data_IF_940462935120
#
_entry.id   IF_940462935120
#
_cell.length_a   1.000
_cell.length_b   1.000
_cell.length_c   1.000
_cell.angle_alpha   90.00
_cell.angle_beta   90.00
_cell.angle_gamma   90.00
#
_symmetry.space_group_name_H-M   'P 1'
#
loop_
_entity.id
_entity.type
_entity.pdbx_description
1 polymer ?
#
# COMPACT_ATOMS: atom_id res chain seq x y z
N UNK A 1 -22.15 -24.32 9.57
CA UNK A 1 -22.32 -24.28 8.25
C UNK A 1 -22.25 -22.53 7.68
N UNK A 2 -22.07 -21.82 8.72
CA UNK A 2 -21.75 -20.45 8.70
C UNK A 2 -20.58 -19.59 9.06
N UNK A 3 -19.42 -20.25 8.79
CA UNK A 3 -18.37 -19.67 8.12
C UNK A 3 -17.80 -19.28 6.69
N UNK A 4 -18.68 -19.66 5.67
CA UNK A 4 -18.74 -19.88 4.40
C UNK A 4 -19.16 -18.57 3.77
N UNK A 5 -20.48 -17.60 4.60
CA UNK A 5 -20.74 -16.81 4.46
C UNK A 5 -20.14 -15.80 4.48
N UNK A 6 -19.24 -15.26 5.86
CA UNK A 6 -18.89 -14.44 6.33
C UNK A 6 -17.50 -13.74 5.32
N UNK A 7 -17.14 -15.01 4.71
CA UNK A 7 -15.76 -14.88 4.01
C UNK A 7 -16.07 -14.21 2.40
N UNK A 8 -17.51 -14.18 1.66
CA UNK A 8 -17.74 -13.66 0.57
C UNK A 8 -18.13 -12.06 0.99
N UNK A 9 -18.85 -11.87 2.11
CA UNK A 9 -18.79 -10.63 2.19
C UNK A 9 -17.95 -9.88 2.22
N UNK A 10 -16.75 -10.20 3.00
CA UNK A 10 -15.20 -9.27 3.58
C UNK A 10 -14.83 -9.31 1.91
N UNK A 11 -14.90 -10.34 1.08
CA UNK A 11 -14.48 -10.20 -0.12
C UNK A 11 -14.92 -8.78 -0.57
N UNK A 12 -16.29 -8.91 -0.95
CA UNK A 12 -17.39 -7.70 -1.64
C UNK A 12 -17.08 -6.09 -0.49
N UNK A 13 -16.76 -6.26 0.41
CA UNK A 13 -16.64 -4.99 1.02
C UNK A 13 -15.33 -4.23 0.71
N UNK A 14 -14.41 -5.24 0.35
CA UNK A 14 -12.83 -5.16 -0.18
C UNK A 14 -13.24 -4.86 -1.10
N UNK A 15 -13.33 -5.30 -2.08
CA UNK A 15 -14.22 -5.11 -3.65
C UNK A 15 -14.44 -3.68 -3.91
N UNK A 16 -15.12 -3.18 -3.13
CA UNK A 16 -16.03 -2.52 -3.03
C UNK A 16 -15.53 -0.83 -2.71
N UNK A 17 -14.42 -0.89 -2.11
CA UNK A 17 -12.91 -0.12 -1.74
C UNK A 17 -12.73 -0.03 -3.02
N UNK A 18 -11.88 -1.06 -2.91
CA UNK A 18 -11.44 -1.22 -4.23
C UNK A 18 -11.61 -0.73 -5.87
N UNK A 19 -12.83 -0.87 -6.32
CA UNK A 19 -13.72 -0.37 -7.32
C UNK A 19 -13.87 1.24 -7.25
N UNK A 20 -14.08 1.86 -6.24
CA UNK A 20 -14.17 3.28 -6.25
C UNK A 20 -12.87 3.23 -6.20
N UNK A 21 -11.45 2.92 -6.19
CA UNK A 21 -10.04 3.69 -5.94
C UNK A 21 -9.77 3.48 -8.02
N UNK A 22 -10.84 2.37 -8.49
CA UNK A 22 -10.25 2.14 -10.03
C UNK A 22 -10.77 3.13 -11.04
N UNK A 23 -12.06 3.62 -10.12
CA UNK A 23 -13.12 4.11 -11.22
C UNK A 23 -12.31 5.69 -11.73
N UNK A 24 -11.45 6.23 -10.68
CA UNK A 24 -10.79 7.37 -10.83
C UNK A 24 -9.44 7.45 -11.95
N UNK A 25 -9.54 6.90 -12.57
CA UNK A 25 -8.39 6.73 -13.53
C UNK A 25 -9.02 7.24 -15.25
N UNK A 26 -10.36 7.40 -15.00
CA UNK A 26 -11.09 7.82 -16.51
C UNK A 26 -10.53 9.29 -16.95
N UNK A 27 -10.37 9.97 -16.64
CA UNK A 27 -10.40 11.27 -16.84
C UNK A 27 -9.54 12.17 -17.11
N UNK A 28 -8.30 11.61 -18.27
CA UNK A 28 -7.41 12.36 -19.12
C UNK A 28 -6.87 11.77 -20.02
N UNK A 29 -8.03 11.51 -20.73
CA UNK A 29 -7.26 12.09 -22.90
C UNK A 29 -8.33 11.97 -23.13
N UNK A 30 -7.87 12.80 -24.60
CA UNK A 30 -8.86 13.13 -25.94
C UNK A 30 -9.98 13.21 -26.03
N UNK A 31 -10.92 14.00 -26.86
CA UNK A 31 -12.33 13.80 -27.57
C UNK A 31 -12.42 12.90 -28.46
N UNK A 32 -13.04 11.38 -28.44
CA UNK A 32 -13.26 10.70 -29.63
C UNK A 32 -14.96 10.88 -29.59
N UNK A 33 -15.66 10.91 -30.35
CA UNK A 33 -17.30 11.10 -30.98
C UNK A 33 -18.32 10.12 -30.36
N UNK A 34 -18.97 10.69 -29.80
CA UNK A 34 -20.13 10.06 -29.13
C UNK A 34 -20.51 8.88 -30.28
N UNK A 35 -20.72 7.73 -29.67
CA UNK A 35 -21.59 6.67 -30.27
C UNK A 35 -22.17 5.56 -29.30
N UNK A 36 -23.88 6.87 -29.57
CA UNK A 36 -24.83 6.80 -27.85
C UNK A 36 -25.11 4.82 -28.38
N UNK A 37 -24.77 4.04 -27.21
CA UNK A 37 -25.28 2.81 -26.56
C UNK A 37 -25.94 2.34 -25.29
N UNK A 38 -27.26 1.92 -25.46
CA UNK A 38 -28.38 2.30 -24.53
C UNK A 38 -27.98 1.43 -23.14
N UNK A 39 -27.81 2.40 -22.28
CA UNK A 39 -27.82 1.57 -20.96
C UNK A 39 -29.14 0.46 -20.40
N UNK A 40 -29.48 -0.46 -20.01
CA UNK A 40 -29.95 -1.60 -19.92
C UNK A 40 -29.61 -1.50 -18.41
N UNK A 41 -30.55 -0.58 -17.73
CA UNK A 41 -30.64 -0.55 -16.20
C UNK A 41 -31.48 -1.91 -16.13
N UNK A 42 -31.31 -3.09 -15.33
CA UNK A 42 -31.87 -4.10 -14.97
C UNK A 42 -32.00 -3.59 -13.37
N UNK A 43 -33.04 -2.95 -12.77
CA UNK A 43 -34.22 -3.02 -11.44
C UNK A 43 -33.76 -4.54 -11.08
N UNK A 44 -33.38 -4.65 -9.52
CA UNK A 44 -33.45 -6.00 -8.89
C UNK A 44 -34.01 -5.85 -7.49
N UNK A 45 -35.15 -5.32 -7.30
CA UNK A 45 -36.41 -5.64 -6.26
C UNK A 45 -36.53 -6.77 -5.97
N UNK A 46 -36.22 -6.77 -4.39
CA UNK A 46 -36.96 -7.73 -3.60
C UNK A 46 -35.64 -8.46 -2.44
N UNK A 47 -35.61 -7.96 -1.39
CA UNK A 47 -35.56 -9.16 0.16
C UNK A 47 -35.61 -7.85 1.30
N UNK A 48 -37.03 -8.44 1.72
CA UNK A 48 -37.84 -7.78 2.84
C UNK A 48 -37.26 -9.27 3.61
N UNK A 49 -37.17 -8.85 4.94
CA UNK A 49 -36.97 -9.30 5.73
C UNK A 49 -36.61 -8.77 7.38
N UNK A 50 -37.74 -8.60 7.90
CA UNK A 50 -37.47 -7.90 9.41
C UNK A 50 -37.25 -9.02 10.42
N UNK A 51 -36.11 -8.90 11.26
CA UNK A 51 -36.58 -9.39 12.44
C UNK A 51 -35.96 -8.15 13.77
N UNK A 52 -36.26 -7.29 14.86
CA UNK A 52 -36.03 -6.90 15.81
C UNK A 52 -35.94 -7.96 16.73
N UNK A 53 -35.29 -8.65 17.82
CA UNK A 53 -35.11 -8.74 19.13
C UNK A 53 -34.08 -8.57 19.73
N UNK A 54 -34.26 -7.27 20.41
CA UNK A 54 -33.35 -6.85 21.39
C UNK A 54 -33.46 -7.62 22.44
N UNK A 55 -31.68 -7.90 22.67
CA UNK A 55 -31.38 -8.82 23.61
C UNK A 55 -30.27 -8.12 24.51
N UNK A 56 -30.26 -7.95 25.85
CA UNK A 56 -29.70 -7.20 26.61
C UNK A 56 -28.54 -8.41 27.07
N UNK A 57 -27.75 -8.32 26.33
CA UNK A 57 -26.39 -9.38 26.91
C UNK A 57 -25.45 -8.41 27.99
N UNK A 58 -25.73 -9.13 29.00
CA UNK A 58 -24.24 -8.32 29.95
C UNK A 58 -23.19 -8.98 29.50
N UNK A 59 -22.55 -8.13 29.13
CA UNK A 59 -21.04 -8.66 28.93
C UNK A 59 -20.52 -8.65 29.55
N UNK A 60 -20.15 -9.96 29.87
CA UNK A 60 -18.81 -10.74 30.55
C UNK A 60 -17.54 -10.50 29.57
N UNK A 61 -17.34 -9.42 29.91
CA UNK A 61 -15.83 -9.16 28.83
C UNK A 61 -14.53 -10.15 29.40
N UNK A 62 -14.77 -11.49 29.23
CA UNK A 62 -13.41 -11.94 29.03
C UNK A 62 -12.53 -10.55 28.37
N UNK A 63 -11.61 -10.25 29.70
CA UNK A 63 -10.14 -9.36 29.05
C UNK A 63 -9.66 -10.26 27.73
N UNK A 64 -9.36 -10.03 27.00
CA UNK A 64 -8.79 -10.66 25.57
C UNK A 64 -7.08 -10.17 26.25
N UNK A 65 -6.92 -11.61 26.20
CA UNK A 65 -5.00 -11.52 26.38
C UNK A 65 -4.26 -10.60 24.99
N UNK A 66 -3.63 -9.46 25.47
CA UNK A 66 -3.00 -9.02 24.14
C UNK A 66 -3.38 -7.36 24.46
N UNK A 67 -4.31 -6.63 24.91
CA UNK A 67 -4.78 -5.85 24.80
C UNK A 67 -4.80 -5.27 26.40
N UNK A 68 -3.76 -5.28 26.86
CA UNK A 68 -3.51 -5.05 28.40
C UNK A 68 -2.68 -3.39 28.36
N UNK A 69 -2.17 -3.27 27.88
CA UNK A 69 -1.21 -1.73 27.66
C UNK A 69 -2.15 -0.78 27.26
N UNK A 70 -2.75 -1.12 26.31
CA UNK A 70 -4.08 -0.24 25.81
C UNK A 70 -4.64 -0.01 26.81
N UNK A 71 -6.08 -1.01 27.36
CA UNK A 71 -6.65 -1.06 28.57
C UNK A 71 -6.40 -0.10 29.43
N UNK A 72 -4.74 0.16 29.97
CA UNK A 72 -4.46 0.74 30.98
C UNK A 72 -3.55 2.09 30.11
N UNK A 73 -3.12 2.20 29.34
CA UNK A 73 -2.74 3.67 29.33
C UNK A 73 -3.28 4.51 27.99
N UNK A 74 -4.37 4.26 27.57
CA UNK A 74 -5.47 4.20 25.92
C UNK A 74 -4.80 4.96 24.84
N UNK A 75 -3.01 4.34 24.86
CA UNK A 75 -1.86 5.00 24.04
C UNK A 75 -1.94 3.77 23.13
N UNK A 76 -2.26 4.03 21.92
CA UNK A 76 -2.83 3.07 20.07
C UNK A 76 -1.51 2.98 20.17
N UNK A 77 -1.05 1.93 19.37
CA UNK A 77 0.71 2.60 18.90
C UNK A 77 0.83 2.50 17.71
N UNK A 78 1.34 3.16 17.10
CA UNK A 78 1.35 3.37 15.11
C UNK A 78 0.92 2.00 14.31
N UNK A 79 0.28 2.14 13.30
CA UNK A 79 0.17 1.49 12.06
C UNK A 79 1.24 1.07 11.25
N UNK A 80 1.91 2.08 11.02
CA UNK A 80 2.72 2.02 10.27
C UNK A 80 4.18 1.34 10.18
N UNK A 81 4.52 0.55 11.30
CA UNK A 81 5.55 -0.12 11.25
C UNK A 81 5.38 -1.51 10.61
N UNK A 82 4.02 -2.02 11.14
CA UNK A 82 3.61 -3.19 10.49
C UNK A 82 3.06 -3.03 8.71
N UNK A 83 2.89 -2.21 8.21
CA UNK A 83 2.64 -1.83 6.80
C UNK A 83 3.74 -1.18 6.26
N UNK A 84 4.78 -0.79 6.76
CA UNK A 84 6.09 -0.64 6.28
C UNK A 84 6.38 -1.79 5.77
N UNK A 85 6.56 -2.94 6.87
CA UNK A 85 7.00 -4.51 6.69
C UNK A 85 6.40 -4.59 5.45
N UNK A 86 4.97 -4.71 5.63
CA UNK A 86 4.17 -5.14 4.15
C UNK A 86 4.52 -4.54 3.31
N UNK A 87 5.00 -3.48 3.30
CA UNK A 87 5.18 -3.05 1.39
C UNK A 87 6.47 -3.28 1.43
N UNK A 88 7.51 -3.73 2.16
CA UNK A 88 9.35 -3.75 1.82
C UNK A 88 8.88 -5.33 1.50
N UNK A 89 8.05 -6.01 1.92
CA UNK A 89 7.87 -7.34 1.61
C UNK A 89 7.27 -7.70 -0.05
N UNK A 90 6.40 -6.89 -0.44
CA UNK A 90 6.01 -6.43 -1.69
C UNK A 90 6.78 -5.79 -2.39
N UNK A 91 7.84 -5.07 -2.21
CA UNK A 91 9.25 -4.49 -2.50
C UNK A 91 10.07 -5.79 -3.32
N UNK A 92 10.60 -6.58 -1.96
CA UNK A 92 11.57 -7.81 -2.10
C UNK A 92 10.71 -8.91 -2.82
N UNK A 93 9.01 -8.79 -3.15
CA UNK A 93 8.59 -9.99 -4.04
C UNK A 93 8.71 -9.24 -5.50
N UNK A 94 8.10 -8.41 -5.81
CA UNK A 94 8.43 -7.54 -7.15
C UNK A 94 9.99 -7.91 -7.59
N UNK A 95 11.13 -7.71 -6.84
CA UNK A 95 11.94 -7.61 -6.97
C UNK A 95 12.89 -9.19 -7.24
N UNK A 96 12.22 -10.28 -6.57
CA UNK A 96 12.48 -11.66 -6.87
C UNK A 96 11.47 -11.72 -8.49
N UNK A 97 10.59 -11.74 -8.52
CA UNK A 97 9.98 -11.65 -10.02
C UNK A 97 10.67 -10.68 -11.10
N UNK A 98 11.33 -10.17 -10.97
CA UNK A 98 12.21 -9.16 -12.02
C UNK A 98 13.88 -10.07 -12.27
N UNK A 99 14.30 -10.42 -10.96
CA UNK A 99 15.52 -11.13 -11.31
C UNK A 99 15.24 -12.26 -12.02
N UNK A 100 14.14 -13.17 -11.95
CA UNK A 100 14.04 -14.90 -12.06
C UNK A 100 12.60 -14.91 -12.57
N UNK A 101 12.49 -14.22 -13.57
CA UNK A 101 11.51 -14.34 -14.22
C UNK A 101 10.35 -16.09 -14.16
N UNK A 102 11.15 -16.45 -15.09
CA UNK A 102 10.93 -18.04 -15.19
C UNK A 102 11.15 -19.27 -13.37
N UNK A 103 11.51 -18.59 -12.45
CA UNK A 103 11.48 -19.67 -11.47
C UNK A 103 10.37 -19.17 -10.31
N UNK A 104 10.24 -18.00 -10.65
CA UNK A 104 8.76 -16.92 -9.78
C UNK A 104 7.49 -17.42 -10.29
N UNK A 105 7.00 -18.60 -9.45
CA UNK A 105 5.77 -19.32 -9.51
C UNK A 105 5.04 -18.38 -8.85
N UNK A 106 4.90 -17.41 -8.07
CA UNK A 106 3.93 -16.60 -7.67
C UNK A 106 3.78 -15.26 -8.80
N UNK A 107 2.49 -14.28 -8.23
CA UNK A 107 1.94 -13.31 -8.95
C UNK A 107 2.69 -12.52 -9.20
N UNK A 108 3.21 -11.66 -10.39
CA UNK A 108 4.57 -10.35 -10.20
C UNK A 108 3.29 -9.10 -10.02
N UNK A 109 4.19 -8.81 -8.91
CA UNK A 109 3.68 -7.24 -8.03
C UNK A 109 4.21 -6.25 -8.95
N UNK A 110 3.44 -5.60 -10.09
CA UNK A 110 4.03 -4.87 -10.33
C UNK A 110 3.11 -4.93 -11.80
N UNK A 111 1.85 -3.59 -11.81
CA UNK A 111 0.88 -2.98 -12.54
C UNK A 111 1.71 -2.61 -14.13
N UNK A 112 3.37 -2.44 -14.61
CA UNK A 112 3.16 -2.26 -15.70
C UNK A 112 3.41 -3.64 -16.65
N UNK A 113 3.26 -4.84 -15.87
CA UNK A 113 3.31 -6.16 -16.18
C UNK A 113 2.02 -6.41 -16.74
N UNK A 114 1.95 -6.75 -18.08
CA UNK A 114 0.57 -6.94 -18.76
C UNK A 114 -0.03 -8.03 -18.85
N UNK A 115 1.16 -8.69 -17.89
CA UNK A 115 0.28 -10.41 -17.98
C UNK A 115 -0.19 -10.72 -16.84
N UNK A 116 -0.07 -9.74 -15.59
CA UNK A 116 -0.99 -10.28 -14.25
C UNK A 116 -2.25 -8.69 -14.88
N UNK A 117 -3.07 -9.09 -14.06
CA UNK A 117 -4.44 -8.52 -13.99
C UNK A 117 -4.15 -7.54 -12.64
N UNK A 118 -4.58 -6.34 -12.82
CA UNK A 118 -4.59 -5.41 -11.17
C UNK A 118 -5.35 -6.10 -10.10
N UNK A 119 -6.21 -6.71 -10.46
CA UNK A 119 -7.14 -7.58 -9.21
C UNK A 119 -6.19 -8.50 -8.62
N UNK A 120 -5.38 -9.11 -9.18
CA UNK A 120 -4.71 -10.02 -8.55
C UNK A 120 -3.19 -9.54 -7.71
N UNK A 121 -3.16 -8.61 -8.20
CA UNK A 121 -1.63 -7.87 -7.83
C UNK A 121 -2.59 -7.39 -6.13
N UNK A 122 -3.77 -6.70 -6.50
CA UNK A 122 -4.30 -6.13 -4.99
C UNK A 122 -4.37 -7.62 -4.50
N UNK A 123 -5.09 -8.62 -4.73
CA UNK A 123 -5.50 -9.50 -4.11
C UNK A 123 -3.79 -10.29 -3.40
N UNK A 124 -2.54 -9.94 -3.77
CA UNK A 124 -1.67 -10.43 -3.30
C UNK A 124 -1.31 -9.61 -2.21
N UNK A 125 -1.46 -8.36 -2.87
CA UNK A 125 -1.15 -7.46 -1.93
C UNK A 125 -1.60 -7.65 -0.35
N UNK A 126 -2.60 -7.51 -0.61
CA UNK A 126 -4.06 -7.54 0.58
C UNK A 126 -3.50 -9.11 1.38
N UNK A 127 -2.95 -10.64 0.76
CA UNK A 127 -2.80 -11.47 1.21
C UNK A 127 -1.50 -11.70 2.10
N UNK A 128 -0.56 -10.05 1.51
CA UNK A 128 0.73 -10.05 2.25
C UNK A 128 0.54 -9.19 3.95
N UNK A 129 -0.54 -8.20 3.56
CA UNK A 129 -1.34 -7.38 4.70
C UNK A 129 -1.86 -8.82 5.71
N UNK A 130 -2.42 -9.34 5.46
CA UNK A 130 -3.18 -10.23 6.01
C UNK A 130 -2.24 -11.14 7.04
N UNK A 131 -1.29 -12.22 6.39
CA UNK A 131 -0.51 -13.08 6.73
C UNK A 131 0.14 -12.18 7.86
N UNK A 132 1.14 -10.81 7.48
CA UNK A 132 1.65 -9.90 8.78
C UNK A 132 0.52 -9.47 9.75
N UNK A 133 -0.59 -9.50 9.98
CA UNK A 133 -1.69 -9.00 10.84
C UNK A 133 -2.03 -10.42 11.88
N UNK A 134 -2.28 -11.51 11.19
CA UNK A 134 -2.39 -12.92 11.86
C UNK A 134 -1.12 -13.44 11.98
N UNK A 135 0.23 -13.24 12.23
CA UNK A 135 1.42 -13.22 12.66
C UNK A 135 1.15 -12.48 13.67
N UNK A 136 1.17 -11.05 14.19
CA UNK A 136 1.20 -10.69 15.28
C UNK A 136 -0.11 -10.67 16.18
N UNK A 137 -1.09 -11.45 15.62
CA UNK A 137 -2.37 -11.92 16.66
C UNK A 137 -1.61 -13.32 17.10
N UNK A 138 -1.32 -14.06 16.29
CA UNK A 138 -1.16 -15.60 16.95
C UNK A 138 0.41 -15.02 17.60
N UNK A 139 1.05 -14.13 17.54
CA UNK A 139 2.43 -13.38 18.66
C UNK A 139 1.50 -13.23 20.04
N UNK A 140 0.56 -12.47 19.66
CA UNK A 140 -0.90 -11.90 20.66
C UNK A 140 -1.25 -13.15 21.95
N UNK A 141 -1.19 -13.85 21.06
CA UNK A 141 -1.61 -15.36 22.12
C UNK A 141 -0.80 -15.94 23.02
N UNK A 142 0.33 -15.85 22.33
CA UNK A 142 1.43 -16.63 23.07
C UNK A 142 2.01 -15.49 23.90
N UNK A 143 1.89 -13.90 23.85
CA UNK A 143 2.37 -13.10 24.41
C UNK A 143 1.53 -12.11 24.79
N UNK A 144 1.55 -11.84 26.17
CA UNK A 144 0.21 -11.05 26.97
C UNK A 144 0.77 -9.41 26.56
N UNK A 145 2.14 -8.89 26.33
CA UNK A 145 2.70 -7.77 25.58
C UNK A 145 2.02 -7.52 24.54
N UNK A 146 1.86 -8.35 23.23
CA UNK A 146 1.49 -7.88 21.72
C UNK A 146 0.17 -7.56 21.79
N UNK A 147 -0.18 -6.99 21.20
CA UNK A 147 -1.28 -6.08 21.40
C UNK A 147 -1.97 -6.67 19.59
N UNK A 148 -3.80 -6.91 20.20
CA UNK A 148 -4.44 -7.45 18.93
C UNK A 148 -4.86 -6.38 18.28
N UNK A 149 -4.70 -6.07 16.40
CA UNK A 149 -5.44 -5.38 15.83
C UNK A 149 -7.01 -5.51 15.92
N UNK A 150 -7.88 -4.30 15.88
CA UNK A 150 -9.06 -4.16 15.51
C UNK A 150 -9.34 -4.42 14.28
N UNK A 151 -10.65 -4.89 13.61
CA UNK A 151 -10.95 -5.08 12.44
C UNK A 151 -10.80 -4.39 11.42
N UNK A 152 -11.35 -2.78 12.18
CA UNK A 152 -10.71 -1.26 11.31
C UNK A 152 -9.05 -0.91 11.21
N UNK A 153 -8.03 -1.11 12.36
CA UNK A 153 -7.11 -1.23 12.27
C UNK A 153 -6.39 -2.40 10.88
N UNK A 154 -6.96 -3.40 11.07
CA UNK A 154 -6.27 -4.71 10.35
C UNK A 154 -7.25 -3.70 8.83
N UNK A 155 -7.99 -3.46 8.27
CA UNK A 155 -8.54 -3.09 7.10
C UNK A 155 -7.54 -1.97 6.39
N UNK A 156 -7.44 -1.06 7.35
CA UNK A 156 -6.19 0.05 7.24
C UNK A 156 -5.22 -0.12 6.86
N UNK A 157 -4.29 -0.98 7.89
CA UNK A 157 -2.78 -1.63 7.15
C UNK A 157 -3.29 -2.07 5.60
N UNK A 158 -4.17 -3.19 6.04
CA UNK A 158 -4.75 -3.59 4.14
C UNK A 158 -4.82 -2.86 3.17
N UNK A 159 -5.56 -1.32 3.99
CA UNK A 159 -5.77 -0.88 2.55
C UNK A 159 -4.59 0.53 2.56
N UNK A 160 -3.85 0.76 3.20
CA UNK A 160 -2.48 1.06 3.37
C UNK A 160 -1.36 0.04 2.29
N UNK A 161 -1.52 -0.92 2.60
CA UNK A 161 -0.74 -1.64 1.76
C UNK A 161 -0.97 -1.85 0.10
N UNK A 162 -2.21 -2.03 -0.08
CA UNK A 162 -2.86 -2.37 -1.61
C UNK A 162 -2.99 -0.91 -1.95
N UNK A 163 -2.90 0.23 -1.28
CA UNK A 163 -2.83 1.12 -1.99
C UNK A 163 -1.35 1.52 -2.49
N UNK A 164 -0.58 1.31 -1.45
CA UNK A 164 1.14 1.46 -2.00
C UNK A 164 1.46 0.73 -2.87
N UNK A 165 0.89 -0.50 -3.31
CA UNK A 165 1.40 -1.40 -4.10
C UNK A 165 0.62 -0.98 -5.36
N UNK A 166 -0.25 -0.72 -5.36
CA UNK A 166 -0.67 -0.58 -7.10
C UNK A 166 -1.13 0.55 -7.06
N UNK A 167 -0.30 2.04 -6.67
CA UNK A 167 0.49 2.89 -6.80
C UNK A 167 1.77 3.02 -7.27
N UNK A 168 2.84 1.98 -7.22
CA UNK A 168 4.26 1.42 -6.60
C UNK A 168 5.10 2.40 -7.60
N UNK A 169 4.82 2.02 -8.92
CA UNK A 169 5.45 3.06 -9.94
C UNK A 169 5.44 5.00 -9.74
N UNK A 170 4.33 5.41 -9.41
CA UNK A 170 3.91 6.21 -9.61
C UNK A 170 4.44 6.97 -8.29
N UNK A 171 4.31 6.83 -7.19
CA UNK A 171 4.97 6.90 -5.83
C UNK A 171 6.65 6.58 -6.18
N UNK A 172 7.15 5.72 -6.74
CA UNK A 172 8.87 6.05 -6.86
C UNK A 172 9.09 7.05 -7.94
N UNK A 173 8.22 7.35 -8.98
CA UNK A 173 8.59 8.51 -9.98
C UNK A 173 8.62 9.55 -9.30
N UNK A 174 7.55 9.98 -8.13
CA UNK A 174 7.39 11.54 -7.33
C UNK A 174 9.04 11.27 -6.29
N UNK A 175 8.73 9.92 -5.36
CA UNK A 175 10.37 9.82 -4.64
C UNK A 175 11.56 10.26 -5.28
N UNK A 176 11.77 9.82 -6.46
CA UNK A 176 13.18 10.03 -7.46
C UNK A 176 13.28 11.24 -7.45
N UNK A 177 12.03 12.27 -8.04
CA UNK A 177 11.45 13.64 -8.32
C UNK A 177 12.09 14.37 -7.52
N UNK A 178 11.85 14.53 -6.14
CA UNK A 178 11.98 15.01 -4.97
C UNK A 178 13.39 14.31 -4.47
N UNK A 179 13.71 13.41 -4.53
CA UNK A 179 15.42 13.47 -3.93
C UNK A 179 16.06 14.47 -4.59
N UNK A 180 16.18 14.14 -5.88
CA UNK A 180 16.57 15.02 -7.11
C UNK A 180 16.87 16.77 -6.93
N UNK A 181 15.92 16.74 -6.41
CA UNK A 181 15.71 17.89 -6.51
C UNK A 181 16.16 18.64 -5.23
N UNK A 182 16.67 17.97 -4.03
CA UNK A 182 17.09 18.53 -2.99
C UNK A 182 18.77 18.30 -3.25
N UNK A 183 19.35 19.75 -2.87
CA UNK A 183 20.56 19.53 -3.64
C UNK A 183 21.64 18.92 -2.33
N UNK A 184 20.89 19.09 -1.07
CA UNK A 184 21.94 18.93 0.01
C UNK A 184 21.72 16.83 -0.55
N UNK A 185 20.96 16.17 -0.48
CA UNK A 185 20.82 14.20 -0.49
C UNK A 185 21.92 14.40 -1.62
N UNK A 186 22.16 15.05 -3.05
CA UNK A 186 22.79 15.36 -4.22
C UNK A 186 24.33 15.61 -3.46
N UNK A 187 24.47 16.47 -3.31
CA UNK A 187 25.86 16.90 -2.24
C UNK A 187 26.56 16.12 -1.61
N UNK A 188 25.69 15.10 -0.71
CA UNK A 188 26.18 14.49 0.46
C UNK A 188 26.15 13.03 -0.10
N UNK A 189 25.54 12.28 -1.07
CA UNK A 189 25.00 10.80 -1.56
C UNK A 189 24.76 10.41 -0.89
N UNK A 190 23.85 10.98 -0.38
CA UNK A 190 22.34 10.41 0.83
C UNK A 190 21.03 9.66 0.34
N UNK A 191 21.52 9.36 -1.09
CA UNK A 191 20.14 8.71 -1.91
C UNK A 191 19.73 8.07 -1.53
N UNK A 192 20.60 7.09 -1.18
CA UNK A 192 20.08 5.42 -0.18
C UNK A 192 19.57 5.78 0.93
N UNK A 193 19.33 6.75 1.83
CA UNK A 193 18.89 7.02 3.34
C UNK A 193 17.46 7.16 2.52
N UNK A 194 16.93 7.50 1.14
CA UNK A 194 15.76 7.79 0.97
C UNK A 194 15.45 5.97 0.02
N UNK A 195 16.11 5.03 0.06
CA UNK A 195 16.21 4.05 -0.77
C UNK A 195 16.06 4.19 -2.46
N UNK A 196 16.69 5.25 -2.38
CA UNK A 196 17.16 5.42 -4.35
C UNK A 196 18.86 5.16 -4.30
N UNK A 197 18.18 4.78 -5.99
CA UNK A 197 20.39 4.50 -6.25
C UNK A 197 20.64 5.78 -7.23
N UNK A 198 21.66 5.96 -6.36
CA UNK A 198 22.32 7.15 -7.27
C UNK A 198 22.18 7.16 -8.92
N UNK A 199 22.64 6.00 -9.02
CA UNK A 199 22.22 5.76 -10.65
C UNK A 199 20.73 6.23 -11.67
N UNK A 200 19.75 5.70 -10.24
CA UNK A 200 18.16 6.27 -10.62
C UNK A 200 17.71 7.37 -10.88
N UNK A 201 18.79 8.21 -9.99
CA UNK A 201 18.60 10.19 -9.69
C UNK A 201 19.57 10.71 -11.01
N UNK A 202 20.59 10.23 -11.39
CA UNK A 202 21.30 10.80 -12.43
C UNK A 202 20.79 10.29 -13.79
N UNK A 203 19.84 9.35 -14.21
CA UNK A 203 19.28 9.18 -15.61
C UNK A 203 18.41 9.56 -15.68
N UNK A 204 17.44 10.74 -14.71
CA UNK A 204 16.60 11.50 -14.64
C UNK A 204 17.00 12.85 -16.01
N UNK A 205 18.23 12.95 -15.61
CA UNK A 205 18.75 14.30 -15.87
C UNK A 205 18.96 13.95 -17.61
N UNK A 206 19.61 13.30 -18.03
CA UNK A 206 19.75 12.96 -19.47
C UNK A 206 18.47 12.58 -20.68
N UNK A 207 17.46 12.13 -19.96
CA UNK A 207 16.55 11.66 -20.54
C UNK A 207 15.86 12.73 -21.47
N UNK A 208 15.96 13.93 -21.35
CA UNK A 208 15.20 14.59 -22.23
C UNK A 208 15.40 14.50 -23.71
N UNK A 209 16.48 13.73 -24.02
CA UNK A 209 16.97 13.69 -25.69
C UNK A 209 16.97 12.33 -26.23
N UNK A 210 15.63 11.51 -26.46
CA UNK A 210 15.55 10.42 -26.89
C UNK A 210 16.57 9.81 -27.95
N UNK A 211 17.26 8.95 -28.28
CA UNK A 211 17.57 7.88 -29.12
C UNK A 211 17.28 6.40 -28.66
N UNK A 212 16.80 5.36 -29.08
CA UNK A 212 16.10 4.18 -29.37
C UNK A 212 17.61 3.60 -28.53
N UNK A 213 18.47 4.00 -27.96
CA UNK A 213 19.48 3.53 -26.91
C UNK A 213 18.69 3.33 -25.63
N UNK A 214 17.86 4.24 -25.06
CA UNK A 214 17.34 4.63 -23.81
C UNK A 214 16.39 3.28 -23.30
N UNK A 215 16.07 2.31 -24.14
CA UNK A 215 15.02 1.37 -23.97
C UNK A 215 16.12 0.18 -23.07
N UNK A 216 17.46 -0.12 -23.28
CA UNK A 216 18.48 -1.17 -22.68
C UNK A 216 19.35 -0.97 -21.36
N UNK A 217 18.53 1.06 -21.48
CA UNK A 217 19.22 1.26 -19.86
C UNK A 217 18.63 0.82 -18.94
N UNK A 218 17.53 1.24 -19.50
CA UNK A 218 15.91 1.06 -18.43
C UNK A 218 15.99 -0.29 -17.57
N UNK A 219 15.90 -1.04 -18.23
CA UNK A 219 16.25 -2.75 -17.90
C UNK A 219 16.97 -2.95 -17.54
N UNK A 220 18.00 -2.53 -17.30
CA UNK A 220 19.69 -2.93 -16.15
C UNK A 220 19.41 -2.11 -15.19
N UNK A 221 19.02 -0.57 -15.10
CA UNK A 221 18.49 0.22 -13.54
C UNK A 221 17.44 -0.72 -12.93
N UNK A 222 16.47 -0.95 -13.50
CA UNK A 222 15.28 -1.90 -12.91
C UNK A 222 16.13 -3.24 -12.27
N UNK A 223 16.97 -4.02 -13.29
CA UNK A 223 17.82 -4.98 -12.58
C UNK A 223 18.70 -4.49 -11.54
N UNK A 224 19.22 -3.49 -11.49
CA UNK A 224 20.48 -3.20 -10.36
C UNK A 224 19.61 -2.53 -9.24
N UNK A 225 18.47 -2.19 -9.12
CA UNK A 225 17.40 -1.70 -8.64
C UNK A 225 16.97 -2.84 -7.75
N UNK A 226 16.36 -4.17 -8.79
CA UNK A 226 15.70 -5.30 -7.69
C UNK A 226 17.27 -6.14 -7.36
N UNK A 227 18.25 -6.32 -7.80
CA UNK A 227 19.25 -6.60 -7.08
C UNK A 227 19.40 -6.37 -5.88
N UNK A 228 19.31 -4.59 -5.62
CA UNK A 228 19.99 -3.68 -4.49
C UNK A 228 18.56 -4.10 -3.38
N UNK A 229 17.15 -3.97 -3.14
CA UNK A 229 16.17 -4.29 -2.89
C UNK A 229 16.55 -6.01 -2.11
N UNK A 230 16.83 -6.85 -3.22
CA UNK A 230 16.78 -7.96 -2.72
C UNK A 230 17.84 -8.19 -1.52
N UNK A 231 18.81 -7.71 -1.89
CA UNK A 231 20.05 -7.92 -0.92
C UNK A 231 20.66 -6.71 0.14
N UNK A 232 20.13 -5.56 0.29
CA UNK A 232 20.44 -4.53 1.04
C UNK A 232 18.59 -4.35 1.90
N UNK A 233 18.59 -4.78 3.45
CA UNK A 233 17.44 -4.89 3.81
C UNK A 233 16.85 -3.10 4.47
N UNK A 234 18.27 -2.77 4.63
CA UNK A 234 17.70 -1.25 5.11
C UNK A 234 17.44 -0.09 3.85
N UNK A 235 18.25 -0.92 2.62
CA UNK A 235 17.51 0.05 1.39
C UNK A 235 16.61 -0.30 1.14
N UNK A 236 15.89 -1.19 1.08
CA UNK A 236 14.27 -1.87 0.81
C UNK A 236 13.45 -1.00 1.92
N UNK A 237 13.92 -0.80 3.48
CA UNK A 237 13.29 -0.41 4.62
C UNK A 237 12.91 1.00 4.48
N UNK A 238 14.01 2.00 3.56
CA UNK A 238 14.01 3.31 3.43
C UNK A 238 12.97 3.53 2.30
N UNK A 239 13.00 2.61 1.21
CA UNK A 239 12.43 2.65 0.61
C UNK A 239 10.72 2.62 0.79
N UNK A 240 10.21 1.32 1.17
CA UNK A 240 9.02 1.07 2.01
C UNK A 240 8.46 2.34 2.70
N UNK A 241 9.61 2.61 3.87
CA UNK A 241 9.06 4.63 4.52
C UNK A 241 8.59 5.64 3.82
N UNK A 242 9.61 5.86 2.62
CA UNK A 242 9.43 6.73 2.19
C UNK A 242 8.03 6.69 0.88
N UNK A 243 7.71 5.41 0.31
CA UNK A 243 6.86 5.03 -0.42
C UNK A 243 5.47 5.56 0.30
N UNK A 244 5.35 4.83 1.61
CA UNK A 244 4.70 4.80 2.59
C UNK A 244 4.03 6.32 2.92
N UNK A 245 5.05 7.07 3.19
CA UNK A 245 5.28 8.39 3.37
C UNK A 245 3.82 9.57 2.10
N UNK A 246 4.75 8.92 0.91
CA UNK A 246 4.34 9.34 -0.23
C UNK A 246 3.07 9.28 -0.74
N UNK A 247 2.30 8.04 0.01
CA UNK A 247 0.93 7.35 -0.14
C UNK A 247 0.10 8.29 0.64
N UNK A 248 0.54 8.17 2.11
CA UNK A 248 0.02 9.30 2.79
C UNK A 248 -0.74 10.44 2.36
N UNK A 249 0.55 11.11 2.27
CA UNK A 249 0.67 12.27 1.84
C UNK A 249 -0.35 13.12 0.59
N UNK A 250 0.09 12.21 -0.39
CA UNK A 250 -0.42 12.60 -1.80
C UNK A 250 -1.67 11.67 -2.28
N UNK A 251 -2.35 11.58 -1.56
CA UNK A 251 -3.26 10.43 -1.78
C UNK A 251 -4.59 10.18 -0.50
N UNK A 252 -3.99 9.38 0.75
CA UNK A 252 -4.79 9.21 1.75
C UNK A 252 -5.11 10.15 2.33
N UNK A 253 -4.49 11.39 3.13
CA UNK A 253 -4.93 12.50 3.61
C UNK A 253 -5.42 13.29 3.20
N UNK A 254 -5.53 13.72 1.78
CA UNK A 254 -6.21 14.37 0.96
C UNK A 254 -7.42 13.78 0.56
N UNK A 255 -7.74 12.71 0.27
CA UNK A 255 -9.27 11.87 -0.08
C UNK A 255 -9.76 11.98 1.25
N UNK A 256 -9.31 11.78 2.32
CA UNK A 256 -10.50 11.96 3.70
C UNK A 256 -10.60 13.19 4.13
N UNK A 257 -9.92 14.41 4.03
CA UNK A 257 -9.88 15.46 4.14
C UNK A 257 -11.25 16.14 3.33
N UNK A 258 -11.30 15.63 2.14
CA UNK A 258 -12.41 15.65 0.86
C UNK A 258 -13.49 15.21 1.63
N UNK A 259 -13.58 13.87 2.18
CA UNK A 259 -14.67 13.38 2.83
C UNK A 259 -15.01 13.53 4.03
N UNK A 260 -14.07 14.18 4.77
CA UNK A 260 -14.53 14.51 6.28
C UNK A 260 -14.34 13.25 7.10
N UNK A 261 -13.42 12.63 6.67
CA UNK A 261 -13.34 11.01 6.99
C UNK A 261 -12.32 11.19 8.20
N UNK A 262 -11.89 9.68 8.67
CA UNK A 262 -10.88 9.61 9.43
C UNK A 262 -10.65 7.88 9.61
N UNK A 263 -9.36 7.95 9.55
CA UNK A 263 -8.97 6.27 9.63
C UNK A 263 -8.19 6.05 11.23
N UNK A 264 -8.56 4.57 11.52
CA UNK A 264 -7.20 4.31 12.50
C UNK A 264 -5.72 4.47 12.28
N UNK A 265 -5.04 5.21 13.54
CA UNK A 265 -3.50 5.57 13.08
C UNK A 265 -3.27 7.20 12.77
N UNK A 266 -4.14 6.96 11.76
CA UNK A 266 -4.01 8.67 11.43
C UNK A 266 -3.48 8.63 10.00
N UNK A 267 -3.70 9.88 9.44
CA UNK A 267 -2.42 9.54 8.00
C UNK A 267 -1.70 10.75 8.38
N UNK A 268 -1.01 10.95 9.48
CA UNK A 268 0.74 11.87 9.78
C UNK A 268 1.62 11.10 9.49
N UNK A 269 2.21 11.65 8.77
CA UNK A 269 3.29 10.77 8.74
C UNK A 269 4.41 11.02 9.74
N UNK A 270 4.91 9.95 11.19
CA UNK A 270 4.79 10.30 12.47
C UNK A 270 6.41 9.44 12.28
N UNK A 271 6.66 8.58 11.42
CA UNK A 271 7.66 7.77 11.32
C UNK A 271 8.98 8.04 10.61
N UNK A 272 9.20 8.89 10.35
CA UNK A 272 10.56 9.34 8.91
C UNK A 272 10.72 10.56 10.24
N UNK A 273 12.24 10.75 10.17
CA UNK A 273 13.20 11.79 10.60
C UNK A 273 12.75 13.05 10.10
N UNK A 274 12.69 14.42 10.63
CA UNK A 274 12.17 15.47 10.02
C UNK A 274 13.26 15.92 8.95
N UNK A 275 14.41 15.95 8.23
CA UNK A 275 15.37 15.81 7.27
C UNK A 275 14.65 15.22 6.14
N UNK A 276 14.52 14.04 6.11
CA UNK A 276 13.70 13.10 4.79
C UNK A 276 12.56 13.36 4.90
N UNK A 277 11.55 13.76 6.05
CA UNK A 277 10.17 14.83 5.39
C UNK A 277 10.15 15.93 4.78
N UNK A 278 11.19 16.63 5.20
CA UNK A 278 11.06 17.89 4.46
C UNK A 278 11.53 17.84 2.69
N UNK A 279 12.46 17.03 2.22
CA UNK A 279 12.72 16.40 1.22
C UNK A 279 11.60 15.43 0.35
N UNK A 280 10.91 14.90 1.14
CA UNK A 280 10.19 14.31 0.94
C UNK A 280 8.48 15.01 0.32
N UNK A 281 8.05 15.83 1.32
CA UNK A 281 6.89 16.51 1.43
C UNK A 281 6.89 18.14 0.88
N UNK A 282 7.97 18.83 1.01
CA UNK A 282 8.23 20.16 0.38
C UNK A 282 7.27 20.96 1.26
N UNK A 283 7.42 21.28 2.23
CA UNK A 283 6.52 21.73 3.26
C UNK A 283 6.83 23.24 3.16
#
# INVERSE_FOLDING_TARGET
>A
MTTRTMTIIQVFVSLQCILLFISTKADAFCPIPRIQTRQRIVSFAGFAKDNEASSKSEKNEKKRKGDSVRSTTGIRPSLHPVTINCVAEALLLRSKHCLLPEESTGIAIDIANSQTEPLQIAITAGGIALNAIEQRKSAAETDDTTEVFTMEEANTISGRVVGVVMRMRELERILRATVIQSNWVRKYGEEESFGCLRSECLHVETSEGATSSGMVLKDDLEKQLAETIKMNPLFRMNRAECLLALFLDTVERPKLEMLGESVPGGSKVDFIDADRLEVLLKT
#
